data_IF_344280610555
#
_entry.id   IF_344280610555
#
_cell.length_a   1.000
_cell.length_b   1.000
_cell.length_c   1.000
_cell.angle_alpha   90.00
_cell.angle_beta   90.00
_cell.angle_gamma   90.00
#
_symmetry.space_group_name_H-M   'P 1'
#
loop_
_entity.id
_entity.type
_entity.pdbx_description
1 polymer ?
#
# COMPACT_ATOMS: atom_id res chain seq x y z
N UNK A 1 3.34 45.18 -44.68
CA UNK A 1 2.39 45.30 -45.68
C UNK A 1 1.40 43.60 -45.74
N UNK A 2 0.08 43.97 -45.66
CA UNK A 2 -1.04 43.61 -46.41
C UNK A 2 -1.09 42.09 -47.01
N UNK A 3 -2.07 41.60 -46.63
CA UNK A 3 -3.67 41.33 -46.62
C UNK A 3 -3.37 40.07 -48.18
N UNK A 4 -4.35 39.27 -48.26
CA UNK A 4 -5.48 38.78 -46.53
C UNK A 4 -6.15 37.89 -47.06
N UNK A 5 -7.55 37.31 -46.74
CA UNK A 5 -8.19 36.27 -46.95
C UNK A 5 -9.38 36.50 -48.00
N UNK A 6 -10.10 35.73 -48.81
CA UNK A 6 -11.51 35.54 -48.09
C UNK A 6 -11.81 33.96 -48.10
N UNK A 7 -13.33 34.10 -47.50
CA UNK A 7 -14.23 33.15 -47.18
C UNK A 7 -15.33 32.73 -48.22
N UNK A 8 -15.20 31.47 -48.51
CA UNK A 8 -16.62 31.31 -49.65
C UNK A 8 -17.52 30.17 -48.90
N UNK A 9 -19.17 30.66 -49.11
CA UNK A 9 -20.38 30.47 -48.49
C UNK A 9 -21.24 30.53 -49.45
N UNK A 10 -22.52 29.23 -48.68
CA UNK A 10 -23.67 29.08 -49.80
C UNK A 10 -24.41 27.84 -48.79
N UNK A 11 -25.29 27.93 -48.54
CA UNK A 11 -27.02 28.27 -49.14
C UNK A 11 -27.30 28.37 -50.60
N UNK A 12 -28.49 28.21 -51.17
CA UNK A 12 -30.09 28.03 -50.80
C UNK A 12 -31.10 26.66 -51.38
N UNK A 13 -32.02 26.67 -51.02
CA UNK A 13 -33.41 26.92 -50.59
C UNK A 13 -34.59 25.93 -51.03
N UNK A 14 -34.64 25.29 -49.73
CA UNK A 14 -36.15 25.46 -49.11
C UNK A 14 -37.78 25.42 -50.16
N UNK A 15 -38.58 24.94 -50.14
CA UNK A 15 -39.86 24.72 -50.61
C UNK A 15 -40.87 24.01 -50.45
N UNK A 16 -42.18 23.60 -50.34
CA UNK A 16 -43.07 24.77 -49.63
C UNK A 16 -44.82 23.53 -49.57
N UNK A 17 -45.45 24.14 -48.92
CA UNK A 17 -46.80 24.14 -48.58
C UNK A 17 -47.82 23.91 -49.68
N UNK A 18 -49.18 23.68 -49.84
CA UNK A 18 -50.11 24.39 -48.47
C UNK A 18 -51.42 22.93 -47.89
N UNK A 19 -52.19 23.03 -46.67
CA UNK A 19 -53.26 23.36 -46.97
C UNK A 19 -53.98 22.67 -45.34
N UNK A 20 -55.20 22.87 -44.93
CA UNK A 20 -56.01 23.91 -45.06
C UNK A 20 -57.08 24.13 -43.93
N UNK A 21 -58.76 24.61 -43.93
CA UNK A 21 -59.30 24.74 -43.13
C UNK A 21 -60.44 24.49 -43.61
N UNK A 22 -61.74 23.98 -42.66
CA UNK A 22 -62.67 25.20 -41.47
C UNK A 22 -63.31 24.57 -41.10
N UNK A 23 -64.13 25.31 -39.49
CA UNK A 23 -65.40 25.18 -38.64
C UNK A 23 -66.32 24.16 -38.47
N UNK A 24 -67.08 24.00 -37.35
CA UNK A 24 -67.46 24.65 -36.61
C UNK A 24 -68.76 24.02 -35.45
N UNK A 25 -68.62 24.60 -34.09
CA UNK A 25 -69.91 24.48 -33.28
C UNK A 25 -70.09 23.51 -32.12
N UNK A 26 -70.70 23.36 -30.79
CA UNK A 26 -70.48 24.56 -30.07
C UNK A 26 -71.39 23.60 -28.86
N UNK A 27 -70.78 24.12 -27.37
CA UNK A 27 -71.28 23.98 -26.17
C UNK A 27 -71.04 22.75 -25.46
N UNK A 28 -71.10 22.84 -24.33
CA UNK A 28 -70.68 21.26 -23.15
C UNK A 28 -70.25 21.45 -22.38
N UNK A 29 -70.79 22.51 -21.18
CA UNK A 29 -71.00 22.59 -19.48
C UNK A 29 -69.48 21.71 -18.60
N UNK A 30 -68.22 22.51 -18.20
CA UNK A 30 -68.53 21.91 -16.66
C UNK A 30 -67.76 20.83 -16.21
N UNK A 31 -66.52 20.33 -16.10
CA UNK A 31 -65.64 20.66 -14.73
C UNK A 31 -64.10 20.53 -14.61
N UNK A 32 -63.78 21.09 -13.85
CA UNK A 32 -62.24 20.69 -13.49
C UNK A 32 -61.92 20.15 -12.46
N UNK A 33 -60.66 19.09 -12.38
CA UNK A 33 -59.97 19.11 -11.55
C UNK A 33 -58.34 19.33 -12.14
N UNK A 34 -57.45 19.79 -11.63
CA UNK A 34 -55.94 19.90 -12.05
C UNK A 34 -55.16 18.85 -12.03
N UNK A 35 -53.90 18.41 -12.58
CA UNK A 35 -53.77 18.02 -13.34
C UNK A 35 -52.65 16.59 -12.65
N UNK A 36 -52.51 15.35 -12.90
CA UNK A 36 -51.59 14.58 -12.58
C UNK A 36 -50.21 14.74 -11.79
N UNK A 37 -50.31 13.92 -10.44
CA UNK A 37 -49.26 13.86 -9.96
C UNK A 37 -47.85 13.78 -10.87
N UNK A 38 -46.49 14.49 -11.04
CA UNK A 38 -45.31 13.76 -11.63
C UNK A 38 -45.02 12.12 -10.94
N UNK A 39 -44.88 11.16 -11.99
CA UNK A 39 -44.62 9.75 -11.10
C UNK A 39 -42.57 10.04 -11.43
N UNK A 40 -42.35 10.98 -9.97
CA UNK A 40 -40.66 10.97 -10.00
C UNK A 40 -40.42 9.43 -9.53
N UNK A 41 -39.42 8.42 -11.05
CA UNK A 41 -39.07 7.28 -10.62
C UNK A 41 -37.81 7.55 -9.89
N UNK A 42 -37.53 7.93 -8.40
CA UNK A 42 -37.21 7.91 -7.71
C UNK A 42 -36.50 6.41 -7.52
N UNK A 43 -35.23 6.01 -8.17
CA UNK A 43 -34.74 4.53 -7.92
C UNK A 43 -34.27 5.11 -6.59
N UNK A 44 -35.18 4.10 -5.65
CA UNK A 44 -34.80 4.03 -4.01
C UNK A 44 -34.16 3.00 -4.38
N UNK A 45 -32.38 3.15 -3.59
CA UNK A 45 -31.55 2.57 -3.35
C UNK A 45 -31.93 1.53 -2.53
N UNK A 46 -31.52 -0.13 -3.49
CA UNK A 46 -31.76 -1.13 -2.72
C UNK A 46 -30.42 -1.35 -1.56
N UNK A 47 -31.23 -2.05 -0.19
CA UNK A 47 -30.59 -2.47 0.62
C UNK A 47 -29.58 -3.45 0.40
N UNK A 48 -28.37 -3.64 1.19
CA UNK A 48 -28.09 -5.08 1.15
C UNK A 48 -28.80 -6.27 1.93
N UNK A 49 -29.77 -5.96 1.98
CA UNK A 49 -30.26 -7.08 2.28
C UNK A 49 -31.28 -7.48 0.95
N UNK A 50 -31.63 -6.89 0.20
CA UNK A 50 -32.15 -7.32 -1.06
C UNK A 50 -31.23 -7.41 -2.68
N UNK A 51 -30.27 -7.95 -2.29
CA UNK A 51 -28.94 -8.50 -2.90
C UNK A 51 -29.52 -10.05 -2.69
N UNK A 52 -29.00 -10.65 -3.85
CA UNK A 52 -29.29 -12.38 -3.91
C UNK A 52 -27.64 -12.63 -3.96
N UNK A 53 -27.43 -13.81 -3.55
CA UNK A 53 -26.18 -14.70 -3.16
C UNK A 53 -25.23 -13.89 -4.42
N UNK A 54 -25.75 -14.24 -5.77
CA UNK A 54 -24.96 -14.17 -6.46
C UNK A 54 -24.78 -12.62 -7.12
N UNK A 55 -25.50 -11.98 -6.89
CA UNK A 55 -25.27 -10.57 -6.98
C UNK A 55 -24.36 -10.03 -5.49
N UNK A 56 -24.11 -10.86 -4.68
CA UNK A 56 -23.05 -10.34 -3.60
C UNK A 56 -21.64 -11.23 -4.16
N UNK A 57 -21.83 -12.12 -4.74
CA UNK A 57 -20.34 -12.96 -5.29
C UNK A 57 -19.88 -12.04 -6.64
N UNK A 58 -20.68 -11.61 -7.40
CA UNK A 58 -20.56 -10.56 -8.59
C UNK A 58 -20.14 -9.43 -7.88
N UNK A 59 -20.56 -8.56 -6.88
CA UNK A 59 -19.62 -7.50 -6.09
C UNK A 59 -18.57 -8.12 -5.74
N UNK A 60 -18.39 -9.17 -4.96
CA UNK A 60 -17.12 -9.55 -4.87
C UNK A 60 -15.84 -9.86 -5.98
N UNK A 61 -16.47 -10.67 -6.97
CA UNK A 61 -15.86 -10.89 -8.75
C UNK A 61 -15.07 -9.84 -8.97
N UNK A 62 -15.95 -8.60 -8.90
CA UNK A 62 -15.54 -7.49 -9.35
C UNK A 62 -14.57 -6.33 -8.61
N UNK A 63 -14.27 -6.81 -7.29
CA UNK A 63 -12.80 -7.22 -7.14
C UNK A 63 -11.97 -6.57 -7.53
N UNK A 64 -10.78 -5.57 -7.38
CA UNK A 64 -10.25 -4.90 -8.57
C UNK A 64 -10.39 -4.82 -9.91
N UNK A 65 -11.31 -4.73 -10.34
CA UNK A 65 -11.75 -3.91 -11.66
C UNK A 65 -12.60 -2.75 -11.93
N UNK A 66 -13.23 -2.89 -10.62
CA UNK A 66 -14.19 -1.17 -10.87
C UNK A 66 -13.88 -0.68 -9.62
N UNK A 67 -13.89 1.00 -9.53
CA UNK A 67 -14.00 1.29 -8.33
C UNK A 67 -15.31 1.26 -7.53
N UNK A 68 -15.12 1.09 -6.42
CA UNK A 68 -16.88 0.83 -5.51
C UNK A 68 -17.85 1.57 -5.83
N UNK A 69 -17.69 3.24 -5.82
CA UNK A 69 -18.79 4.08 -6.70
C UNK A 69 -19.35 3.44 -7.72
N UNK A 70 -18.34 3.32 -8.42
CA UNK A 70 -19.47 2.51 -10.22
C UNK A 70 -19.78 0.81 -9.50
N UNK A 71 -19.65 0.20 -8.38
CA UNK A 71 -20.61 -1.18 -8.26
C UNK A 71 -20.90 -1.09 -7.68
N UNK A 72 -21.20 -0.05 -6.80
CA UNK A 72 -22.87 0.72 -6.18
C UNK A 72 -23.47 1.21 -7.37
N UNK A 73 -23.51 2.38 -7.91
CA UNK A 73 -23.99 2.79 -9.16
C UNK A 73 -24.82 1.00 -10.05
N UNK A 74 -23.69 0.24 -10.21
CA UNK A 74 -24.20 -0.65 -11.28
C UNK A 74 -25.48 -1.56 -9.99
N UNK A 75 -25.40 -1.82 -9.27
CA UNK A 75 -26.42 -2.82 -8.04
C UNK A 75 -27.12 -1.98 -7.37
N UNK A 76 -27.18 -0.87 -7.37
CA UNK A 76 -28.13 0.68 -6.91
C UNK A 76 -28.03 0.31 -5.27
N UNK A 77 -26.97 0.31 -4.61
CA UNK A 77 -26.52 0.12 -3.33
C UNK A 77 -25.37 1.24 -3.49
N UNK A 78 -25.31 1.86 -2.02
CA UNK A 78 -24.40 2.75 -1.34
C UNK A 78 -22.96 2.06 -1.45
N UNK A 79 -21.98 2.94 -1.75
CA UNK A 79 -20.67 2.67 -1.45
C UNK A 79 -20.39 2.56 -0.14
N UNK A 80 -20.84 2.39 0.95
CA UNK A 80 -21.02 2.13 2.30
C UNK A 80 -20.79 0.73 2.19
N UNK A 81 -22.67 0.38 1.68
CA UNK A 81 -22.80 -1.30 1.37
C UNK A 81 -22.01 -1.75 0.77
N UNK A 82 -21.16 -1.63 -0.46
CA UNK A 82 -20.46 -2.21 -1.06
C UNK A 82 -19.31 -2.35 0.05
N UNK A 83 -18.81 -1.70 0.66
CA UNK A 83 -18.13 -1.94 1.94
C UNK A 83 -18.04 -2.90 2.76
N UNK A 84 -19.26 -2.73 3.16
CA UNK A 84 -20.39 -3.57 4.13
C UNK A 84 -20.05 -4.96 3.92
N UNK A 85 -20.31 -5.12 2.91
CA UNK A 85 -20.17 -6.73 1.67
C UNK A 85 -18.81 -7.10 1.75
N UNK A 86 -17.87 -5.93 1.80
CA UNK A 86 -16.19 -7.14 2.06
C UNK A 86 -15.91 -7.09 3.29
N UNK A 87 -16.33 -6.10 4.09
CA UNK A 87 -15.96 -6.75 5.05
C UNK A 87 -16.74 -8.06 5.80
N UNK A 88 -18.17 -8.44 5.56
CA UNK A 88 -18.93 -9.15 6.02
C UNK A 88 -18.25 -10.45 5.26
N UNK A 89 -17.71 -10.37 4.06
CA UNK A 89 -17.15 -11.88 3.37
C UNK A 89 -15.94 -11.77 3.98
N UNK A 90 -14.92 -10.85 4.70
CA UNK A 90 -13.85 -11.00 5.47
C UNK A 90 -14.06 -11.79 6.32
N UNK A 91 -15.11 -11.73 7.21
CA UNK A 91 -15.24 -12.42 8.66
C UNK A 91 -16.05 -13.92 8.52
N UNK A 92 -17.38 -14.02 7.08
CA UNK A 92 -17.39 -15.39 6.27
C UNK A 92 -16.31 -15.95 6.51
N UNK A 93 -15.16 -15.37 5.90
CA UNK A 93 -14.10 -16.26 5.43
C UNK A 93 -13.31 -16.67 6.80
N UNK A 94 -13.05 -15.74 7.71
CA UNK A 94 -12.41 -16.11 8.88
C UNK A 94 -13.25 -17.21 9.60
N UNK A 95 -14.53 -17.07 9.88
CA UNK A 95 -15.47 -18.39 10.16
C UNK A 95 -15.02 -19.47 9.77
N UNK A 96 -14.99 -20.06 8.28
CA UNK A 96 -14.85 -20.55 7.61
C UNK A 96 -13.50 -21.01 7.68
N UNK A 97 -12.34 -20.52 7.65
CA UNK A 97 -11.56 -21.31 8.62
C UNK A 97 -11.21 -21.97 9.82
N UNK A 98 -11.93 -21.23 11.27
CA UNK A 98 -11.85 -21.27 12.33
C UNK A 98 -13.28 -22.66 12.48
N UNK A 99 -13.77 -22.98 11.93
CA UNK A 99 -14.76 -24.13 11.52
C UNK A 99 -14.28 -25.15 10.86
N UNK A 100 -12.80 -25.04 9.94
CA UNK A 100 -12.39 -25.90 9.81
C UNK A 100 -10.86 -26.33 10.25
N UNK A 101 -10.66 -25.73 11.31
CA UNK A 101 -9.62 -25.90 11.97
C UNK A 101 -10.14 -27.10 13.27
N UNK A 102 -11.18 -26.49 13.37
CA UNK A 102 -12.18 -27.44 14.68
C UNK A 102 -12.73 -28.93 14.23
N UNK A 103 -12.85 -29.03 12.71
CA UNK A 103 -12.65 -30.32 12.29
C UNK A 103 -11.77 -30.95 12.33
N UNK A 104 -10.32 -30.49 11.83
CA UNK A 104 -9.16 -30.93 11.31
C UNK A 104 -8.10 -30.86 12.43
N UNK A 105 -8.09 -31.29 13.62
CA UNK A 105 -6.77 -30.30 14.50
C UNK A 105 -5.84 -30.08 14.14
N UNK A 106 -4.93 -29.00 13.90
CA UNK A 106 -3.98 -29.30 13.02
C UNK A 106 -2.72 -29.22 14.33
N UNK A 107 -1.72 -30.31 13.58
CA UNK A 107 -0.82 -30.76 14.41
C UNK A 107 0.41 -29.91 14.68
N UNK A 108 0.65 -29.16 16.00
CA UNK A 108 1.78 -28.25 16.15
C UNK A 108 3.06 -28.28 16.97
N UNK A 109 4.12 -27.51 16.67
CA UNK A 109 5.23 -28.10 16.94
C UNK A 109 5.30 -27.52 18.21
N UNK A 110 5.30 -28.10 19.59
CA UNK A 110 5.37 -27.02 20.53
C UNK A 110 7.46 -27.00 21.23
N UNK A 111 7.41 -25.69 21.68
CA UNK A 111 8.34 -24.97 22.13
C UNK A 111 9.45 -24.85 21.17
N UNK A 112 8.70 -24.40 19.95
CA UNK A 112 9.49 -24.33 18.77
C UNK A 112 9.19 -22.41 18.31
N UNK A 113 9.71 -21.67 18.03
CA UNK A 113 9.04 -20.37 17.43
C UNK A 113 10.09 -20.06 16.27
N UNK A 114 9.46 -20.11 15.21
CA UNK A 114 10.11 -19.47 13.77
C UNK A 114 10.48 -18.00 13.20
N UNK A 115 11.21 -17.21 13.39
CA UNK A 115 11.30 -15.89 12.80
C UNK A 115 11.32 -15.25 11.76
N UNK A 116 11.06 -14.76 10.69
CA UNK A 116 10.94 -14.53 9.39
C UNK A 116 11.11 -13.05 9.96
N UNK A 117 12.76 -12.16 9.55
CA UNK A 117 12.82 -11.39 9.49
C UNK A 117 12.46 -10.34 7.55
N UNK A 118 11.15 -9.40 7.45
CA UNK A 118 11.12 -8.65 6.87
C UNK A 118 11.73 -6.80 6.75
N UNK A 119 11.49 -6.58 5.82
CA UNK A 119 11.55 -5.51 5.45
C UNK A 119 10.22 -4.84 4.69
N UNK A 120 9.65 -3.61 4.65
CA UNK A 120 8.05 -3.22 3.90
C UNK A 120 8.29 -1.86 3.81
N UNK A 121 7.93 -1.25 3.34
CA UNK A 121 8.22 0.12 2.69
C UNK A 121 7.67 0.75 1.16
N UNK A 122 8.08 1.97 1.15
CA UNK A 122 7.72 2.70 -0.13
C UNK A 122 9.24 3.48 -0.65
N UNK A 123 9.09 3.67 -1.81
CA UNK A 123 10.41 4.04 -2.30
C UNK A 123 9.48 5.50 -3.88
N UNK A 124 9.54 6.80 -3.67
CA UNK A 124 9.07 7.08 -4.86
C UNK A 124 10.03 8.11 -5.22
N UNK A 125 9.78 8.20 -6.09
CA UNK A 125 10.34 9.10 -7.55
C UNK A 125 9.73 10.44 -8.45
N UNK A 126 10.00 11.61 -8.00
CA UNK A 126 9.64 12.70 -8.53
C UNK A 126 10.08 12.76 -10.13
N UNK A 127 8.71 12.96 -11.08
CA UNK A 127 8.49 12.76 -12.28
C UNK A 127 9.44 13.96 -12.91
N UNK A 128 9.41 14.80 -12.29
CA UNK A 128 9.93 16.51 -12.63
C UNK A 128 8.96 16.89 -14.13
N UNK A 129 9.97 16.99 -15.32
CA UNK A 129 9.60 17.86 -16.70
C UNK A 129 8.56 16.44 -16.90
N UNK A 130 8.39 15.42 -16.36
CA UNK A 130 7.15 14.36 -16.78
C UNK A 130 6.37 14.66 -15.58
N UNK A 131 6.19 14.88 -14.63
CA UNK A 131 4.81 15.31 -13.96
C UNK A 131 3.70 16.13 -14.47
N UNK A 132 2.47 15.70 -14.12
CA UNK A 132 1.00 16.21 -14.41
C UNK A 132 0.72 16.33 -13.13
N UNK A 133 -0.81 17.29 -13.70
CA UNK A 133 -1.95 17.39 -12.27
C UNK A 133 -1.82 16.53 -11.20
N UNK A 134 -1.73 14.92 -12.05
CA UNK A 134 -2.61 14.07 -11.25
C UNK A 134 -1.42 12.91 -11.07
N UNK A 135 -0.39 13.22 -11.81
CA UNK A 135 1.21 12.24 -11.19
C UNK A 135 2.44 13.03 -11.00
N UNK A 136 2.52 13.22 -10.25
CA UNK A 136 3.48 14.22 -9.95
C UNK A 136 4.83 13.62 -9.17
N UNK A 137 4.76 12.35 -8.94
CA UNK A 137 5.74 10.85 -8.42
C UNK A 137 4.51 9.66 -9.07
N UNK A 138 6.21 8.92 -9.73
CA UNK A 138 5.88 7.34 -9.34
C UNK A 138 6.84 6.67 -8.07
N UNK A 139 5.46 5.91 -7.43
CA UNK A 139 5.99 4.76 -6.19
C UNK A 139 5.70 3.79 -6.70
N UNK A 140 6.79 3.01 -5.60
CA UNK A 140 6.78 1.16 -5.42
C UNK A 140 5.96 0.77 -4.09
N UNK A 141 4.92 0.38 -3.46
CA UNK A 141 5.10 0.02 -2.33
C UNK A 141 5.74 -1.93 -2.42
N UNK A 142 6.61 -2.45 -1.23
CA UNK A 142 6.85 -3.69 -1.14
C UNK A 142 6.94 -4.07 0.00
N UNK A 143 6.75 -5.39 -0.07
CA UNK A 143 7.14 -6.54 1.29
C UNK A 143 8.28 -7.72 0.42
N UNK A 144 9.62 -7.34 1.00
CA UNK A 144 10.95 -8.10 0.98
C UNK A 144 11.39 -8.93 2.07
N UNK A 145 11.58 -9.76 2.15
CA UNK A 145 13.18 -10.13 2.92
C UNK A 145 14.00 -8.97 3.34
N UNK A 146 14.21 -8.84 4.29
CA UNK A 146 15.90 -8.03 5.23
C UNK A 146 16.67 -8.63 4.75
N UNK A 147 16.61 -10.02 4.37
CA UNK A 147 17.87 -10.61 4.12
C UNK A 147 17.90 -11.00 2.68
N UNK A 148 17.22 -10.47 1.61
CA UNK A 148 17.44 -10.43 0.11
C UNK A 148 16.79 -11.76 -0.24
N UNK A 149 16.08 -12.24 0.89
CA UNK A 149 15.66 -13.83 0.27
C UNK A 149 14.06 -13.68 -0.43
N UNK A 150 14.13 -15.29 -1.72
CA UNK A 150 12.51 -15.24 -1.51
C UNK A 150 11.56 -15.60 -0.24
N UNK A 151 10.54 -14.76 -0.25
CA UNK A 151 9.28 -15.11 0.84
C UNK A 151 8.25 -15.62 0.24
N UNK A 152 8.20 -16.15 -0.88
CA UNK A 152 7.46 -17.40 -1.62
C UNK A 152 6.85 -18.42 -1.05
N UNK A 153 8.01 -18.91 0.16
CA UNK A 153 7.98 -20.39 0.49
C UNK A 153 7.17 -19.50 1.89
N UNK A 154 7.23 -18.44 2.18
CA UNK A 154 6.58 -18.06 3.73
C UNK A 154 5.12 -17.45 3.00
N UNK A 155 5.34 -16.46 2.63
CA UNK A 155 3.75 -16.06 2.36
C UNK A 155 3.22 -16.83 0.43
N UNK A 156 1.95 -16.71 1.10
CA UNK A 156 1.16 -17.25 -0.20
C UNK A 156 0.41 -16.04 -1.23
N UNK A 157 0.53 -14.83 -0.73
CA UNK A 157 0.31 -13.10 -0.99
C UNK A 157 0.59 -12.15 -0.26
N UNK A 158 0.22 -10.80 -1.02
CA UNK A 158 0.54 -9.62 -0.26
C UNK A 158 -0.59 -8.82 -0.77
N UNK A 159 -1.78 -8.20 -0.21
CA UNK A 159 -2.73 -7.41 -0.53
C UNK A 159 -2.26 -6.05 0.43
N UNK A 160 -2.51 -5.45 -0.95
CA UNK A 160 -2.17 -3.88 -1.39
C UNK A 160 -3.21 -3.05 -1.23
N UNK A 161 -3.83 -2.38 0.12
CA UNK A 161 -4.83 -1.43 -0.46
C UNK A 161 -4.76 0.00 0.07
N UNK A 162 -4.71 0.45 -1.62
CA UNK A 162 -5.05 2.02 -1.90
C UNK A 162 -5.22 2.97 -1.09
N UNK A 163 -5.56 4.12 -1.28
CA UNK A 163 -6.61 5.34 -1.09
C UNK A 163 -7.73 5.30 -2.24
N UNK A 164 -8.74 5.36 -1.90
CA UNK A 164 -10.03 5.05 -2.73
C UNK A 164 -10.05 5.66 -3.88
N UNK A 165 -9.52 6.70 -3.88
CA UNK A 165 -9.13 7.73 -5.90
C UNK A 165 -8.90 6.88 -6.80
N UNK A 166 -7.85 5.78 -6.00
CA UNK A 166 -7.02 4.88 -6.97
C UNK A 166 -8.69 3.71 -8.08
N UNK A 167 -8.24 3.96 -9.33
CA UNK A 167 -8.78 2.45 -9.72
C UNK A 167 -8.57 1.40 -8.90
N UNK A 168 -9.58 0.43 -8.73
CA UNK A 168 -9.31 -0.98 -8.52
C UNK A 168 -8.23 -0.61 -6.92
N UNK A 169 -8.47 0.10 -5.85
CA UNK A 169 -7.34 0.34 -4.86
C UNK A 169 -7.09 -0.93 -4.21
N UNK A 170 -7.83 -2.15 -3.91
CA UNK A 170 -7.43 -3.02 -3.26
C UNK A 170 -6.60 -3.98 -4.14
N UNK A 171 -5.28 -4.28 -4.16
CA UNK A 171 -4.37 -4.99 -5.16
C UNK A 171 -4.11 -6.21 -4.63
N UNK A 172 -3.42 -7.14 -5.48
CA UNK A 172 -3.01 -8.33 -4.92
C UNK A 172 -2.03 -9.31 -5.68
N UNK A 173 -1.03 -9.09 -5.23
CA UNK A 173 0.31 -9.89 -5.27
C UNK A 173 0.48 -11.61 -4.68
N UNK A 174 0.64 -12.53 -5.76
CA UNK A 174 0.39 -13.32 -5.70
C UNK A 174 1.45 -14.69 -5.62
N UNK A 175 2.95 -14.08 -5.67
CA UNK A 175 4.25 -14.44 -6.30
C UNK A 175 5.39 -13.26 -5.95
N UNK A 176 6.31 -13.77 -5.31
CA UNK A 176 7.37 -12.72 -5.34
C UNK A 176 7.74 -11.80 -6.97
N UNK A 177 8.19 -11.08 -6.84
CA UNK A 177 8.57 -9.98 -5.95
C UNK A 177 7.41 -9.38 -5.34
N UNK A 178 7.06 -9.15 -3.95
CA UNK A 178 5.68 -8.72 -3.03
C UNK A 178 5.62 -7.41 -3.51
N UNK A 179 5.74 -6.83 -4.64
CA UNK A 179 5.56 -5.11 -4.86
C UNK A 179 4.36 -4.78 -6.18
N UNK A 180 4.27 -3.37 -6.21
CA UNK A 180 3.39 -2.82 -6.30
C UNK A 180 3.54 -1.06 -6.75
N UNK A 181 3.89 -0.91 -8.30
CA UNK A 181 4.31 -0.06 -8.97
C UNK A 181 3.21 0.90 -8.99
N UNK A 182 2.75 2.24 -8.84
CA UNK A 182 1.89 3.19 -9.33
C UNK A 182 2.26 4.74 -9.55
N UNK A 183 1.55 5.49 -9.86
CA UNK A 183 1.50 6.91 -9.84
C UNK A 183 0.56 7.74 -9.01
N UNK A 184 1.56 8.85 -8.88
CA UNK A 184 0.29 10.14 -7.87
C UNK A 184 0.81 11.54 -7.96
N UNK A 185 0.06 11.69 -6.53
CA UNK A 185 0.36 13.28 -6.08
C UNK A 185 0.61 13.74 -4.59
N UNK A 186 -0.36 12.63 -4.02
CA UNK A 186 -0.52 12.93 -2.56
C UNK A 186 -0.38 11.58 -1.69
N UNK A 187 0.08 12.26 -0.66
CA UNK A 187 0.77 11.17 0.07
C UNK A 187 -0.86 10.69 1.48
N UNK A 188 -0.67 9.20 1.33
CA UNK A 188 -1.63 8.46 2.47
C UNK A 188 -0.78 7.20 3.04
N UNK A 189 -2.12 6.46 3.61
CA UNK A 189 -1.65 5.64 4.38
C UNK A 189 -2.06 4.49 3.38
N UNK A 190 -1.07 3.23 2.97
CA UNK A 190 -1.29 2.29 2.24
C UNK A 190 -1.55 0.49 3.53
N UNK A 191 -2.86 -0.15 3.48
CA UNK A 191 -2.56 -0.86 4.03
C UNK A 191 -1.99 -1.99 3.39
N UNK A 192 -1.47 -2.52 4.34
CA UNK A 192 -0.42 -4.10 3.67
C UNK A 192 -0.89 -5.50 4.32
N UNK A 193 -1.85 -6.16 3.75
CA UNK A 193 -2.34 -7.38 4.04
C UNK A 193 -1.68 -8.88 3.68
N UNK A 194 -0.59 -9.04 4.42
CA UNK A 194 0.38 -10.70 4.10
C UNK A 194 -0.36 -11.75 5.04
N UNK A 195 -0.51 -12.48 3.37
CA UNK A 195 -1.34 -14.03 3.43
C UNK A 195 -0.05 -15.01 3.53
N UNK A 196 -0.49 -15.92 4.39
CA UNK A 196 0.14 -17.07 4.26
C UNK A 196 -0.30 -18.32 3.78
N UNK A 197 0.57 -19.07 3.79
CA UNK A 197 -0.06 -20.17 2.89
C UNK A 197 -1.06 -21.27 3.56
N UNK A 198 -1.80 -21.72 3.42
CA UNK A 198 -3.10 -22.45 4.35
C UNK A 198 -2.72 -23.35 5.39
N UNK A 199 -1.05 -24.22 5.02
CA UNK A 199 -0.42 -25.09 5.94
C UNK A 199 0.03 -24.33 7.10
N UNK A 200 0.52 -23.15 6.68
CA UNK A 200 0.91 -22.31 8.12
C UNK A 200 0.01 -22.08 9.07
N UNK A 201 -1.69 -22.41 8.98
CA UNK A 201 -3.04 -22.30 9.85
C UNK A 201 -2.59 -20.98 11.07
N UNK A 202 -1.92 -20.09 10.01
CA UNK A 202 -1.88 -18.50 10.75
C UNK A 202 -2.74 -17.64 10.19
N UNK A 203 -3.20 -16.68 11.23
CA UNK A 203 -3.95 -14.96 10.76
C UNK A 203 -3.40 -13.89 9.39
N UNK A 204 -3.96 -13.69 8.65
CA UNK A 204 -3.11 -12.76 7.73
C UNK A 204 -2.85 -11.66 8.64
N UNK A 205 -1.40 -11.03 8.42
CA UNK A 205 -0.52 -10.01 9.13
C UNK A 205 -1.50 -8.85 8.66
N UNK A 206 -1.64 -7.64 9.50
CA UNK A 206 -2.20 -6.06 9.01
C UNK A 206 -1.17 -5.24 9.28
N UNK A 207 -0.60 -4.59 8.31
CA UNK A 207 0.27 -3.53 8.65
C UNK A 207 -0.13 -2.61 7.72
N UNK A 208 0.32 -1.33 8.21
CA UNK A 208 -0.30 -0.01 7.71
C UNK A 208 1.38 0.93 7.41
N UNK A 209 1.69 1.53 6.51
CA UNK A 209 2.62 2.03 5.81
C UNK A 209 2.22 3.25 5.10
N UNK A 210 2.69 4.42 5.87
CA UNK A 210 2.79 5.79 5.04
C UNK A 210 3.74 5.97 4.10
N UNK A 211 3.36 6.29 2.83
CA UNK A 211 3.32 7.16 1.10
C UNK A 211 3.66 8.39 1.75
N UNK A 212 5.43 8.66 1.52
CA UNK A 212 6.13 9.58 1.35
C UNK A 212 6.78 10.26 0.51
N UNK A 213 6.15 11.09 -0.44
CA UNK A 213 6.83 11.54 -1.78
C UNK A 213 7.46 12.99 -1.71
N UNK A 214 7.75 13.32 -0.38
CA UNK A 214 8.54 14.46 0.09
C UNK A 214 9.37 14.52 0.78
N UNK A 215 11.12 14.70 0.82
CA UNK A 215 11.48 14.39 1.52
C UNK A 215 11.13 15.70 3.16
N UNK A 216 11.70 14.99 4.28
CA UNK A 216 11.45 15.60 5.42
C UNK A 216 12.19 17.03 5.77
N UNK A 217 13.39 16.96 5.62
CA UNK A 217 14.43 17.58 6.16
C UNK A 217 15.10 18.42 5.05
N UNK A 218 14.96 18.31 3.66
CA UNK A 218 15.56 19.18 2.51
C UNK A 218 14.33 19.79 2.09
N UNK A 219 14.26 21.29 2.00
CA UNK A 219 13.76 22.32 1.97
C UNK A 219 14.09 22.33 0.37
N UNK A 220 15.61 21.60 -0.24
CA UNK A 220 15.88 21.96 -1.44
C UNK A 220 14.35 21.50 -2.76
N UNK A 221 15.19 22.17 -3.96
CA UNK A 221 14.44 21.81 -5.03
C UNK A 221 14.07 20.24 -4.90
N UNK A 222 13.11 19.72 -5.41
CA UNK A 222 13.23 18.21 -5.73
C UNK A 222 13.67 17.63 -6.78
N UNK A 223 14.34 16.75 -6.71
CA UNK A 223 15.67 16.28 -7.83
C UNK A 223 15.02 14.63 -8.16
N UNK A 224 15.06 14.28 -9.43
CA UNK A 224 14.54 13.41 -9.97
C UNK A 224 16.01 12.31 -10.09
N UNK A 225 16.59 12.67 -9.01
CA UNK A 225 18.14 11.49 -9.23
C UNK A 225 17.82 10.91 -7.58
N UNK A 226 17.39 11.23 -6.33
CA UNK A 226 17.14 11.15 -5.26
C UNK A 226 15.89 10.85 -5.51
N UNK A 227 15.49 9.01 -4.84
CA UNK A 227 13.81 9.35 -4.40
C UNK A 227 13.84 9.43 -3.12
N UNK A 228 13.05 9.30 -2.68
CA UNK A 228 12.82 9.45 -1.16
C UNK A 228 12.12 7.66 -1.28
N UNK A 229 12.92 7.58 0.09
CA UNK A 229 12.80 5.93 0.58
C UNK A 229 12.27 6.11 2.19
N UNK A 230 11.18 5.42 2.21
CA UNK A 230 10.43 4.66 3.67
C UNK A 230 10.52 3.80 4.16
N UNK A 231 11.08 2.95 4.68
CA UNK A 231 11.45 1.34 4.84
C UNK A 231 11.29 1.19 6.24
N UNK A 232 10.76 0.14 6.56
CA UNK A 232 10.77 -0.22 7.75
C UNK A 232 11.23 -1.74 8.06
N UNK A 233 11.60 -2.54 8.97
CA UNK A 233 12.11 -3.62 9.42
C UNK A 233 10.87 -4.43 10.66
N UNK A 234 10.55 -5.74 10.20
CA UNK A 234 9.22 -6.10 11.10
C UNK A 234 9.57 -7.45 11.16
N UNK A 235 9.48 -8.46 12.46
CA UNK A 235 9.82 -10.00 12.27
C UNK A 235 8.53 -11.15 12.50
N UNK A 236 8.30 -11.55 11.43
CA UNK A 236 7.16 -12.43 11.29
C UNK A 236 7.45 -13.97 12.09
N UNK A 237 6.95 -13.73 13.49
CA UNK A 237 6.92 -14.77 14.73
C UNK A 237 5.96 -15.86 14.41
N UNK A 238 6.09 -17.17 14.51
CA UNK A 238 5.71 -18.06 14.30
C UNK A 238 5.95 -19.04 15.27
N UNK A 239 5.38 -18.78 16.79
CA UNK A 239 5.39 -19.22 17.60
C UNK A 239 3.87 -21.07 17.92
N UNK A 240 4.63 -22.15 17.95
CA UNK A 240 4.36 -23.14 18.17
C UNK A 240 3.99 -23.65 16.73
N UNK A 241 4.42 -23.37 15.18
CA UNK A 241 4.30 -23.56 14.15
C UNK A 241 3.33 -24.98 13.59
N UNK A 242 2.60 -24.93 12.33
CA UNK A 242 2.40 -26.13 12.29
C UNK A 242 3.21 -27.09 11.53
N UNK A 243 2.98 -28.31 12.09
CA UNK A 243 3.91 -29.59 11.95
C UNK A 243 4.01 -29.18 10.17
N UNK A 244 3.03 -29.06 9.12
CA UNK A 244 3.31 -29.10 7.93
C UNK A 244 3.88 -28.25 7.56
N UNK A 245 3.87 -26.81 8.13
CA UNK A 245 4.33 -25.49 7.45
C UNK A 245 5.90 -25.76 8.12
N UNK A 246 6.61 -26.46 9.08
CA UNK A 246 7.78 -25.99 10.12
C UNK A 246 8.29 -27.20 9.08
N UNK A 247 7.81 -28.30 8.52
CA UNK A 247 8.33 -29.45 8.02
C UNK A 247 8.44 -28.81 6.46
N UNK A 248 7.79 -28.21 5.49
CA UNK A 248 8.06 -27.25 4.15
C UNK A 248 9.28 -26.30 4.44
N UNK A 249 9.19 -25.76 5.69
CA UNK A 249 9.80 -24.18 5.55
C UNK A 249 11.54 -24.50 6.52
N UNK A 250 11.60 -25.36 7.68
CA UNK A 250 12.62 -25.78 8.64
C UNK A 250 14.11 -25.39 7.59
N UNK A 251 14.23 -25.79 6.59
CA UNK A 251 15.46 -25.58 5.32
C UNK A 251 15.56 -24.38 4.93
N UNK A 252 14.68 -23.52 4.54
CA UNK A 252 14.80 -22.00 3.92
C UNK A 252 15.79 -21.48 4.99
N UNK A 253 17.20 -20.34 3.71
CA UNK A 253 17.69 -20.05 4.79
C UNK A 253 16.95 -18.53 5.53
N UNK A 254 15.91 -17.97 4.93
CA UNK A 254 15.55 -16.79 5.62
C UNK A 254 15.16 -17.09 7.20
N UNK A 255 14.81 -17.82 7.62
CA UNK A 255 14.36 -18.80 8.71
C UNK A 255 15.66 -19.11 9.98
N UNK A 256 15.02 -18.10 11.37
CA UNK A 256 15.75 -18.04 12.52
C UNK A 256 14.48 -18.77 13.31
N UNK A 257 15.65 -19.95 13.63
CA UNK A 257 14.58 -20.86 15.11
C UNK A 257 15.34 -20.69 16.39
N UNK A 258 14.01 -20.32 17.22
CA UNK A 258 14.77 -20.22 18.73
C UNK A 258 15.70 -19.05 18.90
N UNK A 259 15.33 -18.34 18.67
CA UNK A 259 15.87 -16.98 18.37
C UNK A 259 17.54 -16.90 18.20
N UNK A 260 18.44 -17.91 17.76
CA UNK A 260 20.26 -17.89 18.00
C UNK A 260 20.38 -17.71 16.40
N UNK A 261 20.83 -16.25 15.97
CA UNK A 261 21.73 -16.43 15.17
C UNK A 261 23.60 -16.78 15.71
N UNK A 262 24.58 -17.47 14.68
CA UNK A 262 25.95 -17.04 14.27
C UNK A 262 25.44 -15.85 13.08
N UNK A 263 25.95 -14.55 13.30
CA UNK A 263 25.77 -13.68 12.27
C UNK A 263 26.68 -14.14 10.54
N UNK A 264 25.84 -13.56 10.03
CA UNK A 264 26.41 -14.04 8.15
C UNK A 264 27.63 -13.41 8.32
N UNK A 265 28.64 -14.14 7.85
CA UNK A 265 29.74 -14.03 7.42
C UNK A 265 30.01 -13.05 6.33
N UNK A 266 30.51 -11.87 5.92
CA UNK A 266 30.70 -11.31 4.47
C UNK A 266 31.31 -11.88 3.42
N UNK A 267 30.38 -12.92 2.69
CA UNK A 267 31.08 -13.68 1.92
C UNK A 267 30.45 -13.52 0.48
N UNK A 268 31.04 -12.26 0.04
CA UNK A 268 31.26 -12.47 -2.23
C UNK A 268 30.19 -12.94 -2.92
N UNK A 269 30.04 -11.43 -3.18
CA UNK A 269 29.32 -11.71 -4.72
C UNK A 269 29.63 -12.34 -5.52
N UNK A 270 27.86 -12.68 -5.85
CA UNK A 270 28.51 -13.71 -7.68
C UNK A 270 27.39 -12.91 -8.36
N UNK A 271 28.25 -12.42 -9.34
CA UNK A 271 26.93 -11.69 -10.18
C UNK A 271 26.54 -13.06 -11.45
N UNK A 272 25.34 -13.70 -11.66
CA UNK A 272 25.08 -13.98 -12.48
C UNK A 272 23.44 -13.62 -13.54
N UNK A 273 24.24 -12.79 -14.58
CA UNK A 273 23.49 -12.17 -14.95
C UNK A 273 22.22 -13.28 -16.09
N UNK A 274 20.75 -12.29 -15.59
CA UNK A 274 19.87 -13.16 -15.74
C UNK A 274 18.65 -12.11 -16.84
N UNK A 275 18.73 -11.85 -18.03
CA UNK A 275 17.46 -11.38 -18.72
C UNK A 275 17.64 -9.64 -18.09
N UNK A 276 17.52 -8.43 -19.42
CA UNK A 276 17.38 -7.28 -19.36
C UNK A 276 15.97 -7.27 -19.82
N UNK A 277 15.19 -6.48 -18.87
CA UNK A 277 13.90 -5.63 -18.65
C UNK A 277 14.12 -4.07 -17.99
N UNK A 278 13.73 -3.05 -18.92
CA UNK A 278 14.50 -2.08 -18.78
C UNK A 278 13.67 -1.36 -17.52
N UNK A 279 13.14 -2.05 -16.32
CA UNK A 279 13.09 -1.57 -14.74
C UNK A 279 14.18 -0.92 -14.41
N UNK A 280 14.53 -0.36 -13.81
CA UNK A 280 15.31 0.17 -12.68
C UNK A 280 15.55 -0.70 -11.87
N UNK A 281 16.46 -1.34 -11.39
CA UNK A 281 16.79 -2.54 -9.93
C UNK A 281 16.81 -1.62 -8.85
N UNK A 282 15.44 -1.70 -8.07
CA UNK A 282 15.03 -0.92 -6.60
C UNK A 282 16.22 -1.13 -5.87
N UNK A 283 16.28 -2.88 -5.69
CA UNK A 283 17.25 -2.77 -4.52
C UNK A 283 18.86 -2.06 -4.46
N UNK A 284 19.37 -1.84 -5.38
CA UNK A 284 20.34 -0.74 -5.68
C UNK A 284 19.64 0.39 -5.01
N UNK A 285 18.72 0.91 -4.34
CA UNK A 285 18.33 2.27 -3.62
C UNK A 285 18.28 2.44 -2.49
N UNK A 286 17.50 0.99 -2.24
CA UNK A 286 17.78 0.49 -0.64
C UNK A 286 19.46 0.29 0.18
N UNK A 287 19.80 -0.49 -0.59
CA UNK A 287 20.83 -1.04 -0.40
C UNK A 287 22.57 0.46 -0.19
N UNK A 288 21.51 1.48 -0.59
CA UNK A 288 22.90 2.69 -0.76
C UNK A 288 21.98 3.85 0.00
N UNK A 289 20.84 3.80 0.42
CA UNK A 289 20.28 4.96 1.08
C UNK A 289 19.64 4.39 2.52
N UNK A 290 19.14 3.53 2.45
CA UNK A 290 19.16 2.73 4.22
C UNK A 290 20.35 2.88 5.06
N UNK A 291 21.22 1.81 4.50
CA UNK A 291 22.52 1.78 5.08
C UNK A 291 23.50 3.02 4.75
N UNK A 292 23.74 3.79 4.10
CA UNK A 292 24.28 5.05 4.15
C UNK A 292 23.55 6.01 5.28
N UNK A 293 22.47 6.32 5.28
CA UNK A 293 22.24 7.41 5.89
C UNK A 293 21.92 7.06 7.63
N UNK A 294 21.89 5.53 7.99
CA UNK A 294 21.97 4.97 9.27
C UNK A 294 23.51 4.98 9.28
N UNK A 295 24.27 4.29 8.42
CA UNK A 295 25.49 4.42 9.01
C UNK A 295 26.53 5.46 9.24
N UNK A 296 25.88 6.76 8.28
CA UNK A 296 26.17 8.37 9.03
C UNK A 296 25.57 8.73 10.54
N UNK A 297 24.45 8.15 10.49
CA UNK A 297 23.56 8.32 12.14
C UNK A 297 24.43 7.47 12.45
N UNK A 298 25.06 6.16 12.56
CA UNK A 298 25.76 5.29 13.67
C UNK A 298 27.20 5.84 14.16
N UNK A 299 27.73 6.68 13.03
CA UNK A 299 29.15 7.19 13.19
C UNK A 299 28.86 8.31 13.63
N UNK A 300 27.90 9.54 13.12
CA UNK A 300 27.87 10.79 14.16
C UNK A 300 27.54 10.41 15.83
N UNK A 301 26.50 9.01 16.26
CA UNK A 301 26.25 9.18 17.34
C UNK A 301 27.49 8.61 18.10
N UNK A 302 27.92 7.76 17.19
CA UNK A 302 29.69 7.16 18.09
C UNK A 302 30.49 8.23 18.28
N UNK A 303 31.06 9.47 17.23
CA UNK A 303 31.58 10.45 17.88
C UNK A 303 31.02 11.29 18.90
N UNK A 304 29.67 11.47 19.41
CA UNK A 304 29.22 12.42 20.10
C UNK A 304 29.59 11.62 21.58
N UNK A 305 29.38 10.28 21.24
CA UNK A 305 29.86 9.17 22.43
C UNK A 305 30.99 9.42 22.58
N UNK A 306 32.21 9.29 21.78
CA UNK A 306 33.54 9.38 21.67
C UNK A 306 33.99 10.61 22.36
N UNK A 307 33.08 11.84 22.52
CA UNK A 307 33.70 13.55 22.32
C UNK A 307 33.38 13.58 23.66
N UNK A 308 32.01 13.12 24.23
CA UNK A 308 31.74 12.87 25.59
C UNK A 308 32.44 12.20 26.26
N UNK A 309 32.80 11.14 26.17
CA UNK A 309 34.01 9.99 26.86
C UNK A 309 35.19 10.95 27.35
N UNK A 310 36.07 11.26 26.01
CA UNK A 310 37.12 12.41 26.22
C UNK A 310 36.82 13.46 26.99
N UNK A 311 35.98 14.12 26.84
CA UNK A 311 35.63 15.32 28.07
C UNK A 311 35.56 14.68 29.41
N UNK A 312 34.91 13.89 29.97
CA UNK A 312 34.48 13.00 31.20
C UNK A 312 35.65 12.67 31.41
N UNK A 313 36.71 12.45 30.98
CA UNK A 313 38.43 11.68 31.35
C UNK A 313 39.05 12.99 31.20
N UNK A 314 38.90 14.21 31.17
CA UNK A 314 39.80 15.42 31.32
C UNK A 314 39.10 15.69 32.29
N UNK A 315 37.65 16.09 32.40
CA UNK A 315 37.16 16.27 33.34
C UNK A 315 37.87 15.85 35.03
N UNK A 316 37.87 14.14 34.90
CA UNK A 316 38.13 13.24 35.71
C UNK A 316 39.60 13.68 36.08
N UNK A 317 40.52 14.17 35.30
CA UNK A 317 41.69 14.05 35.58
C UNK A 317 42.10 15.34 36.09
N UNK A 318 41.37 16.67 35.88
CA UNK A 318 41.44 17.48 36.89
C UNK A 318 40.75 18.10 38.20
N UNK A 319 39.95 16.69 38.58
CA UNK A 319 39.94 16.26 39.70
C UNK A 319 40.42 15.30 40.40
N UNK A 320 41.27 14.51 39.80
CA UNK A 320 42.53 13.76 40.51
C UNK A 320 43.43 14.78 40.74
N UNK A 321 43.86 15.50 40.22
CA UNK A 321 44.83 16.11 40.40
C UNK A 321 44.63 17.22 41.57
N UNK A 322 43.30 17.80 41.95
CA UNK A 322 42.54 18.87 42.59
C UNK A 322 42.62 18.04 43.78
N UNK A 323 42.17 17.08 43.83
CA UNK A 323 42.06 16.28 44.94
C UNK A 323 43.40 16.03 45.54
N UNK A 324 44.58 15.74 44.97
CA UNK A 324 46.17 15.25 45.22
C UNK A 324 46.33 16.31 45.50
N UNK A 325 46.50 17.78 45.45
CA UNK A 325 46.79 18.72 45.79
C UNK A 325 46.17 19.30 47.49
N UNK A 326 44.71 18.97 47.12
CA UNK A 326 44.02 19.30 48.70
C UNK A 326 44.90 18.51 49.85
N UNK A 327 45.10 17.15 49.61
CA UNK A 327 45.46 15.93 50.21
C UNK A 327 46.76 16.17 50.52
N UNK A 328 47.83 17.41 49.92
CA UNK A 328 49.05 17.02 50.12
C UNK A 328 49.06 18.49 50.96
N UNK A 329 48.17 19.99 50.87
CA UNK A 329 48.26 20.66 51.41
C UNK A 329 47.25 20.27 53.02
N UNK A 330 46.43 19.63 53.26
CA UNK A 330 46.38 19.07 54.41
C UNK A 330 47.03 17.98 55.11
N UNK A 331 48.56 17.54 54.67
CA UNK A 331 49.18 17.01 55.41
C UNK A 331 50.32 17.80 56.20
N UNK A 332 50.17 18.94 56.48
CA UNK A 332 51.02 20.28 56.85
C UNK A 332 50.39 20.79 57.88
#
# INVERSE_FOLDING_TARGET
MASGSPISTSQLLLHHQPGLSTSSSAAGATASPSPASPTVSSKRKRRLTDLTTDEINEIVALRGKLPQAVVGKKFGIEQTEVSAIQRMQRAKTARLLDDNEKKNPVRRVKDVEMTVPIAYGTVSFWLGKKADEYHSHRWTVYVRSALGEDLGPVIKKVVFQLHPSFNNPTRSVEAAPFELTETGWGEFEIGITVYFHPDASEKPLEIFHHLKLYPEDDSGPQNTKKPVVVESYDEIVFTEPSEAFFSRIQKHPSLFLNGKQNPPSAGTENEKKRGETKEQNITQWFLKHSDSEELEAIISARDNVMTRVNKLKADLLQLENEAARLKANAAH
#
